data_IF_765914539991
#
_entry.id   IF_765914539991
#
_cell.length_a   1.000
_cell.length_b   1.000
_cell.length_c   1.000
_cell.angle_alpha   90.00
_cell.angle_beta   90.00
_cell.angle_gamma   90.00
#
_symmetry.space_group_name_H-M   'P 1'
#
loop_
_entity.id
_entity.type
_entity.pdbx_description
1 polymer ?
#
# COMPACT_ATOMS: atom_id res chain seq x y z
N UNK A 1 -32.29 2.49 -33.51
CA UNK A 1 -30.78 3.14 -33.39
C UNK A 1 -29.85 3.75 -32.27
N UNK A 2 -30.76 4.61 -31.71
CA UNK A 2 -30.10 5.02 -30.24
C UNK A 2 -30.23 3.86 -29.26
N UNK A 3 -31.16 3.15 -28.83
CA UNK A 3 -30.66 2.11 -28.40
C UNK A 3 -29.61 1.17 -28.73
N UNK A 4 -29.13 0.93 -29.45
CA UNK A 4 -27.90 0.31 -29.59
C UNK A 4 -26.46 0.87 -29.39
N UNK A 5 -26.58 2.13 -29.54
CA UNK A 5 -25.69 2.75 -28.95
C UNK A 5 -25.26 2.76 -27.71
N UNK A 6 -26.33 2.77 -26.88
CA UNK A 6 -26.54 2.82 -25.42
C UNK A 6 -25.86 1.25 -24.94
N UNK A 7 -26.18 -0.05 -25.70
CA UNK A 7 -25.89 -0.72 -25.67
C UNK A 7 -24.26 -1.03 -25.19
N UNK A 8 -23.91 -0.71 -26.53
CA UNK A 8 -22.29 -0.64 -26.70
C UNK A 8 -21.74 0.48 -25.75
N UNK A 9 -21.83 1.25 -25.60
CA UNK A 9 -21.80 2.04 -23.95
C UNK A 9 -21.86 1.28 -22.98
N UNK A 10 -22.17 0.68 -22.71
CA UNK A 10 -22.07 -0.61 -21.45
C UNK A 10 -21.40 -1.24 -21.85
N UNK A 11 -21.15 -1.88 -22.98
CA UNK A 11 -20.41 -3.20 -22.96
C UNK A 11 -18.77 -2.38 -22.71
N UNK A 12 -18.61 -1.43 -23.02
CA UNK A 12 -17.28 -0.46 -23.09
C UNK A 12 -16.89 -0.41 -21.58
N UNK A 13 -17.97 0.12 -21.19
CA UNK A 13 -17.50 0.39 -19.35
C UNK A 13 -17.19 -0.66 -18.50
N UNK A 14 -18.38 -2.02 -19.39
CA UNK A 14 -18.06 -3.14 -18.34
C UNK A 14 -16.46 -3.86 -18.54
N UNK A 15 -15.82 -4.17 -19.81
CA UNK A 15 -14.25 -4.01 -19.95
C UNK A 15 -13.37 -3.05 -19.32
N UNK A 16 -13.65 -1.94 -19.36
CA UNK A 16 -13.02 -0.98 -18.20
C UNK A 16 -12.42 -1.11 -16.97
N UNK A 17 -13.46 -2.04 -16.53
CA UNK A 17 -13.51 -2.37 -15.02
C UNK A 17 -12.60 -3.72 -14.58
N UNK A 18 -11.87 -4.33 -15.20
CA UNK A 18 -11.07 -5.43 -14.90
C UNK A 18 -10.13 -6.08 -14.32
N UNK A 19 -9.59 -4.70 -13.97
CA UNK A 19 -8.34 -4.65 -13.32
C UNK A 19 -9.08 -3.89 -11.69
N UNK A 20 -8.82 -4.10 -10.79
CA UNK A 20 -9.30 -2.76 -9.53
C UNK A 20 -7.68 -2.57 -9.10
N UNK A 21 -8.11 -1.78 -8.40
CA UNK A 21 -6.68 -0.82 -7.82
C UNK A 21 -6.13 -1.61 -6.96
N UNK A 22 -5.23 -1.20 -6.50
CA UNK A 22 -4.73 -1.77 -4.82
C UNK A 22 -5.24 -0.63 -4.03
N UNK A 23 -5.77 -0.77 -2.76
CA UNK A 23 -5.89 -0.21 -1.81
C UNK A 23 -5.06 -0.36 -0.59
N UNK A 24 -4.56 0.81 -0.01
CA UNK A 24 -3.82 1.17 1.34
C UNK A 24 -4.39 -0.09 2.02
N UNK A 25 -4.87 -0.44 2.42
CA UNK A 25 -5.97 -1.38 3.45
C UNK A 25 -5.54 -2.75 3.11
N UNK A 26 -5.00 -3.23 1.87
CA UNK A 26 -4.74 -4.69 1.29
C UNK A 26 -2.66 -4.37 1.39
N UNK A 27 -2.22 -3.30 1.13
CA UNK A 27 -0.91 -3.15 1.81
C UNK A 27 -0.47 -3.28 2.85
N UNK A 28 -1.02 -2.43 3.59
CA UNK A 28 -0.83 -2.64 4.92
C UNK A 28 -0.86 -3.67 5.88
N UNK A 29 -1.87 -4.50 4.99
CA UNK A 29 -2.59 -6.47 5.66
C UNK A 29 -1.01 -7.01 4.86
N UNK A 30 -0.61 -6.74 4.03
CA UNK A 30 0.46 -7.68 3.25
C UNK A 30 1.89 -7.23 4.00
N UNK A 31 1.84 -5.89 4.61
CA UNK A 31 3.24 -5.60 5.11
C UNK A 31 3.41 -5.41 6.51
N UNK A 32 1.70 -5.98 7.37
CA UNK A 32 1.50 -6.00 9.05
C UNK A 32 1.86 -4.41 9.22
N UNK A 33 1.17 -3.46 8.68
CA UNK A 33 1.42 -2.01 9.24
C UNK A 33 0.47 -1.68 9.65
N UNK A 34 0.39 -1.24 11.00
CA UNK A 34 -0.70 -0.37 11.31
C UNK A 34 -0.43 1.10 11.85
N UNK A 35 -1.45 1.93 10.56
CA UNK A 35 -1.23 3.22 10.41
C UNK A 35 -2.14 4.38 11.66
N UNK A 36 -1.21 5.22 12.09
CA UNK A 36 -1.77 6.10 13.08
C UNK A 36 -2.70 6.75 12.50
N UNK A 37 -3.70 7.06 13.12
CA UNK A 37 -5.52 7.91 12.69
C UNK A 37 -4.54 9.69 11.86
N UNK A 38 -3.67 9.93 12.37
CA UNK A 38 -2.75 11.44 11.94
C UNK A 38 -2.35 10.98 10.04
N UNK A 39 -2.39 10.02 9.89
CA UNK A 39 -1.79 9.21 8.72
C UNK A 39 -2.66 9.65 7.59
N UNK A 40 -2.39 9.92 5.97
CA UNK A 40 -3.23 10.20 5.10
C UNK A 40 -2.27 9.75 3.73
N UNK A 41 -2.66 8.73 3.27
CA UNK A 41 -2.68 8.08 2.00
C UNK A 41 -2.43 9.00 0.97
N UNK A 42 -1.39 9.67 0.24
CA UNK A 42 -1.64 9.49 -1.05
C UNK A 42 -1.50 8.61 -2.37
N UNK A 43 -0.84 7.64 -2.07
CA UNK A 43 -0.76 7.22 -2.94
C UNK A 43 -0.17 5.46 -3.03
N UNK A 44 -1.13 4.51 -3.47
CA UNK A 44 -0.79 2.94 -2.90
C UNK A 44 -0.49 2.21 -4.73
N UNK A 45 0.89 1.68 -5.01
CA UNK A 45 1.11 1.11 -6.28
C UNK A 45 1.24 -0.76 -6.02
N UNK A 46 0.89 -1.19 -6.32
CA UNK A 46 1.04 -2.82 -6.65
C UNK A 46 2.04 -2.73 -7.61
N UNK A 47 3.04 -3.85 -7.45
CA UNK A 47 3.54 -4.54 -8.73
C UNK A 47 3.83 -6.22 -8.23
N UNK A 48 3.60 -6.76 -9.74
CA UNK A 48 3.51 -8.02 -9.34
C UNK A 48 4.51 -8.59 -10.44
N UNK A 49 5.85 -8.43 -10.09
CA UNK A 49 6.64 -8.80 -10.94
C UNK A 49 7.06 -10.40 -10.06
N UNK A 50 8.29 -10.69 -10.31
CA UNK A 50 8.75 -11.91 -9.75
C UNK A 50 8.15 -12.14 -8.29
N UNK A 51 8.73 -11.22 -7.50
CA UNK A 51 7.74 -10.72 -6.31
C UNK A 51 6.74 -9.83 -6.45
N UNK A 52 5.77 -10.20 -4.96
CA UNK A 52 5.14 -9.07 -5.04
C UNK A 52 5.58 -8.02 -4.38
N UNK A 53 5.06 -6.84 -4.75
CA UNK A 53 5.25 -5.65 -3.73
C UNK A 53 4.32 -4.48 -3.88
N UNK A 54 4.22 -3.99 -2.44
CA UNK A 54 3.24 -2.65 -2.28
C UNK A 54 4.13 -1.41 -2.23
N UNK A 55 3.91 -0.28 -2.84
CA UNK A 55 4.85 0.93 -2.20
C UNK A 55 3.13 1.57 -1.94
N UNK A 56 3.44 2.57 -0.57
CA UNK A 56 2.15 3.51 -0.36
C UNK A 56 3.07 4.96 0.02
N UNK A 57 2.56 6.07 -0.68
CA UNK A 57 3.12 7.17 -0.29
C UNK A 57 1.81 7.67 0.81
N UNK A 58 2.61 8.47 1.90
CA UNK A 58 1.37 8.77 2.50
C UNK A 58 2.19 9.79 3.68
N UNK A 59 1.63 11.25 4.20
CA UNK A 59 1.83 11.97 4.91
C UNK A 59 1.70 11.57 6.51
N UNK A 60 2.50 12.05 7.24
CA UNK A 60 2.20 11.63 8.84
C UNK A 60 2.91 12.65 9.48
N UNK A 61 2.42 13.05 10.25
CA UNK A 61 3.09 13.80 11.66
C UNK A 61 4.44 13.33 11.80
N UNK A 62 5.76 13.48 12.17
CA UNK A 62 7.39 13.61 11.92
C UNK A 62 7.23 13.42 13.36
N UNK A 63 6.11 14.10 14.46
CA UNK A 63 6.14 13.01 15.57
C UNK A 63 5.56 11.79 16.07
N UNK A 64 4.64 11.31 14.66
CA UNK A 64 4.10 9.79 14.86
C UNK A 64 4.36 8.96 14.37
N UNK A 65 5.91 9.05 13.44
CA UNK A 65 6.47 8.61 12.94
C UNK A 65 6.70 7.13 14.09
N UNK A 66 7.47 7.39 15.07
CA UNK A 66 8.04 6.82 16.10
C UNK A 66 6.47 5.57 16.54
N UNK A 67 5.48 6.17 16.27
CA UNK A 67 4.41 5.48 16.30
C UNK A 67 3.60 4.30 15.88
N UNK A 68 3.71 4.84 14.43
CA UNK A 68 3.68 3.63 13.30
C UNK A 68 4.58 2.58 13.17
N UNK A 69 5.86 3.04 13.47
CA UNK A 69 7.07 1.70 13.66
C UNK A 69 7.12 0.83 14.69
N UNK A 70 6.43 1.46 15.68
CA UNK A 70 5.89 0.41 17.16
C UNK A 70 4.46 -0.05 16.90
N UNK A 71 3.69 0.22 16.54
CA UNK A 71 2.49 -0.05 16.11
C UNK A 71 2.85 -1.27 14.87
N UNK A 72 3.88 -0.87 13.84
CA UNK A 72 3.60 -2.25 12.92
C UNK A 72 4.67 -2.70 13.55
N UNK A 73 5.38 -3.27 14.58
CA UNK A 73 6.41 -4.00 15.20
C UNK A 73 7.80 -4.56 15.04
N UNK A 74 8.14 -2.47 14.32
CA UNK A 74 9.88 -2.81 14.25
C UNK A 74 10.51 -2.74 15.30
N UNK A 75 11.52 -2.88 15.52
CA UNK A 75 12.58 -2.85 16.44
C UNK A 75 12.95 -1.30 16.81
N UNK A 76 12.87 -0.94 17.75
CA UNK A 76 13.32 0.56 18.26
C UNK A 76 14.39 1.15 17.43
N UNK A 77 14.25 2.38 16.74
CA UNK A 77 15.12 2.90 15.74
C UNK A 77 15.82 2.23 14.43
N UNK A 78 14.73 1.09 14.13
CA UNK A 78 14.79 0.47 12.86
C UNK A 78 13.63 1.11 11.85
N UNK A 79 14.24 1.40 10.74
CA UNK A 79 13.17 1.52 9.78
C UNK A 79 13.41 1.10 8.44
N UNK A 80 13.84 -0.40 8.66
CA UNK A 80 13.53 -1.85 7.72
C UNK A 80 13.94 -3.27 8.43
N UNK A 81 13.87 -3.67 8.07
CA UNK A 81 13.18 -5.37 8.52
C UNK A 81 12.52 -6.42 7.64
N UNK A 82 12.81 -7.76 8.04
CA UNK A 82 12.46 -8.70 7.51
C UNK A 82 11.90 -9.35 8.37
N UNK A 83 10.45 -9.91 8.43
CA UNK A 83 9.44 -10.33 8.94
C UNK A 83 8.59 -11.45 8.65
N UNK A 84 8.37 -12.45 8.85
CA UNK A 84 7.48 -13.41 8.45
C UNK A 84 5.75 -12.92 8.74
N UNK A 85 5.32 -12.95 7.84
CA UNK A 85 3.34 -11.91 7.95
C UNK A 85 2.77 -13.50 7.10
N UNK A 86 1.76 -13.93 7.70
CA UNK A 86 1.31 -14.77 7.36
C UNK A 86 1.65 -15.91 6.34
N UNK A 87 3.20 -16.14 6.85
CA UNK A 87 3.95 -17.17 6.64
C UNK A 87 4.57 -17.00 5.04
N UNK A 88 4.71 -15.66 4.95
CA UNK A 88 5.59 -15.07 4.04
C UNK A 88 6.65 -14.34 4.35
N UNK A 89 7.98 -14.29 3.66
CA UNK A 89 9.01 -13.29 3.83
C UNK A 89 8.84 -11.93 3.46
N UNK A 90 8.35 -11.18 4.55
CA UNK A 90 8.47 -9.84 3.73
C UNK A 90 9.36 -8.72 4.35
N UNK A 91 10.42 -7.66 3.36
CA UNK A 91 10.90 -6.87 3.46
C UNK A 91 10.25 -5.45 3.45
N UNK A 92 10.45 -5.13 4.33
CA UNK A 92 9.77 -3.59 5.06
C UNK A 92 11.05 -2.49 4.90
N UNK A 93 10.52 -1.32 4.14
CA UNK A 93 11.48 -0.59 4.41
C UNK A 93 10.65 0.67 4.83
N UNK A 94 10.73 1.78 5.67
CA UNK A 94 10.17 3.03 5.69
C UNK A 94 11.56 4.14 5.47
N UNK A 95 10.53 5.16 4.41
CA UNK A 95 11.90 6.47 4.01
C UNK A 95 11.10 7.08 4.74
N UNK A 96 11.39 8.44 5.27
CA UNK A 96 11.15 9.67 6.06
C UNK A 96 11.56 10.91 5.30
N UNK A 97 10.60 11.59 4.25
CA UNK A 97 10.80 13.34 3.84
C UNK A 97 10.17 14.03 4.70
N UNK A 98 10.47 14.74 5.40
CA UNK A 98 9.54 15.72 6.58
C UNK A 98 8.19 15.27 6.51
N UNK A 99 7.20 15.78 5.88
CA UNK A 99 5.99 14.73 6.79
C UNK A 99 5.30 13.37 5.62
N UNK A 100 6.13 13.36 4.34
CA UNK A 100 6.29 12.53 4.03
C UNK A 100 6.73 11.36 3.81
N UNK A 101 5.87 10.21 3.74
CA UNK A 101 6.23 8.62 4.68
C UNK A 101 6.37 8.05 3.08
N UNK A 102 7.37 7.24 3.15
CA UNK A 102 6.82 5.90 1.74
C UNK A 102 7.35 4.60 2.52
N UNK A 103 6.65 3.93 2.33
CA UNK A 103 6.30 2.58 2.75
C UNK A 103 7.13 1.46 1.56
N UNK A 104 7.64 1.08 1.82
CA UNK A 104 8.12 -0.43 0.86
C UNK A 104 8.09 -1.29 1.61
N UNK A 105 7.30 -2.48 0.40
CA UNK A 105 7.35 -4.18 1.04
C UNK A 105 6.74 -5.20 0.27
N UNK A 106 7.70 -6.11 -0.14
CA UNK A 106 7.88 -6.93 -0.83
C UNK A 106 7.98 -7.86 -0.26
N UNK A 107 7.96 -9.42 -0.74
CA UNK A 107 8.27 -10.81 -0.74
C UNK A 107 10.06 -10.91 -1.62
N UNK A 108 10.50 -11.72 -0.24
CA UNK A 108 11.48 -11.77 -0.67
C UNK A 108 12.12 -13.58 -0.75
#
# INVERSE_FOLDING_TARGET
MKTLLAVLALLLAGCATTAPSPTPEDAFRFGGISMPASGKVLETQYDRGIDSRYVVVLTLPVEDVPKLLEASNFAPGDLEDDRVIDGRHVYRKVTVEGVTVRLEMFTT
#
